data_IF_697939760979
#
_entry.id   IF_697939760979
#
_cell.length_a   1.000
_cell.length_b   1.000
_cell.length_c   1.000
_cell.angle_alpha   90.00
_cell.angle_beta   90.00
_cell.angle_gamma   90.00
#
_symmetry.space_group_name_H-M   'P 1'
#
loop_
_entity.id
_entity.type
_entity.pdbx_description
1 polymer ?
#
# COMPACT_ATOMS: atom_id res chain seq x y z
N UNK A 1 21.88 -17.04 14.89
CA UNK A 1 21.08 -16.48 13.81
C UNK A 1 20.10 -15.87 14.29
N UNK A 2 19.90 -14.40 13.67
CA UNK A 2 18.91 -13.57 14.16
C UNK A 2 17.61 -13.87 14.35
N UNK A 3 16.39 -13.87 14.87
CA UNK A 3 15.41 -13.59 15.45
C UNK A 3 14.71 -13.32 14.70
N UNK A 4 14.00 -13.79 13.41
CA UNK A 4 12.88 -13.82 12.67
C UNK A 4 11.59 -13.15 13.37
N UNK A 5 11.42 -11.53 13.22
CA UNK A 5 10.23 -11.12 13.88
C UNK A 5 9.01 -11.10 12.60
N UNK A 6 8.35 -11.80 13.13
CA UNK A 6 7.15 -11.86 12.76
C UNK A 6 5.84 -10.35 12.54
N UNK A 7 5.49 -9.77 11.35
CA UNK A 7 4.93 -8.60 11.33
C UNK A 7 3.18 -8.94 10.36
N UNK A 8 1.99 -8.82 10.90
CA UNK A 8 1.32 -8.93 10.65
C UNK A 8 0.21 -7.78 10.27
N UNK A 9 0.44 -7.55 8.36
CA UNK A 9 -0.63 -6.33 8.23
C UNK A 9 -1.66 -7.00 7.43
N UNK A 10 -2.68 -6.35 7.94
CA UNK A 10 -4.62 -7.15 7.55
C UNK A 10 -4.98 -6.05 6.46
N UNK A 11 -5.73 -6.54 5.15
CA UNK A 11 -6.33 -5.54 4.44
C UNK A 11 -7.69 -5.84 4.56
N UNK A 12 -9.11 -5.57 4.90
CA UNK A 12 -10.02 -5.68 4.68
C UNK A 12 -11.00 -4.96 4.08
N UNK A 13 -11.72 -5.37 3.18
CA UNK A 13 -12.53 -4.49 2.27
C UNK A 13 -13.57 -5.41 1.95
N UNK A 14 -14.71 -4.31 2.61
CA UNK A 14 -16.00 -4.18 2.46
C UNK A 14 -16.43 -4.20 1.26
N UNK A 15 -17.05 -4.73 0.29
CA UNK A 15 -17.88 -5.21 -0.69
C UNK A 15 -19.63 -4.91 -0.81
N UNK A 16 -19.99 -4.18 -1.63
CA UNK A 16 -21.30 -3.94 -2.00
C UNK A 16 -22.06 -5.55 -2.32
N UNK A 17 -23.59 -5.40 -2.72
CA UNK A 17 -24.14 -6.84 -3.37
C UNK A 17 -23.52 -6.89 -5.03
N UNK A 18 -23.21 -5.82 -5.36
CA UNK A 18 -22.16 -5.83 -6.93
C UNK A 18 -21.06 -6.02 -6.95
N UNK A 19 -20.13 -6.52 -5.69
CA UNK A 19 -18.95 -6.57 -5.59
C UNK A 19 -17.90 -5.17 -5.44
N UNK A 20 -18.63 -4.48 -5.70
CA UNK A 20 -17.69 -2.95 -5.48
C UNK A 20 -17.05 -2.72 -3.80
N UNK A 21 -16.05 -2.20 -4.05
CA UNK A 21 -15.20 -1.73 -2.79
C UNK A 21 -16.11 -0.72 -1.86
N UNK A 22 -16.96 -0.59 -0.68
CA UNK A 22 -17.16 0.86 0.06
C UNK A 22 -16.32 0.93 1.17
N UNK A 23 -15.63 0.01 1.76
CA UNK A 23 -15.12 -0.02 2.73
C UNK A 23 -13.79 -0.24 2.91
N UNK A 24 -12.51 0.60 2.98
CA UNK A 24 -10.97 -0.09 2.98
C UNK A 24 -11.16 -0.14 4.69
N UNK A 25 -10.48 -1.47 5.59
CA UNK A 25 -9.75 -1.04 6.69
C UNK A 25 -8.54 -1.75 7.00
N UNK A 26 -7.39 -1.37 7.55
CA UNK A 26 -6.22 -2.02 7.42
C UNK A 26 -5.92 -1.88 8.92
N UNK A 27 -5.30 -3.24 9.21
CA UNK A 27 -4.00 -3.09 10.55
C UNK A 27 -3.04 -3.11 10.26
N UNK A 28 -1.84 -2.49 10.94
CA UNK A 28 -0.11 -3.13 11.07
C UNK A 28 0.24 -3.18 12.35
N UNK A 29 0.41 -4.24 13.27
CA UNK A 29 0.79 -4.72 14.65
C UNK A 29 1.78 -3.62 15.10
N UNK A 30 2.87 -4.02 14.47
CA UNK A 30 4.36 -2.84 14.57
C UNK A 30 4.06 -1.33 14.36
N UNK A 31 3.52 -0.82 13.05
CA UNK A 31 3.10 0.50 13.41
C UNK A 31 2.25 1.03 14.04
N UNK A 32 1.73 0.13 14.83
CA UNK A 32 0.65 0.44 16.25
C UNK A 32 -0.54 1.42 15.54
N UNK A 33 -1.15 0.81 14.05
CA UNK A 33 -2.27 0.54 13.74
C UNK A 33 -3.32 -0.02 13.54
N UNK A 34 -4.49 0.31 14.16
CA UNK A 34 -5.13 -1.32 14.67
C UNK A 34 -6.96 -0.39 13.65
N UNK A 35 -7.38 -1.33 12.66
CA UNK A 35 -8.33 -1.03 12.35
C UNK A 35 -8.92 -0.15 11.72
N UNK A 36 -7.89 0.98 11.36
CA UNK A 36 -8.02 2.11 10.70
C UNK A 36 -8.67 2.33 9.03
N UNK A 37 -9.63 3.40 8.90
CA UNK A 37 -10.51 3.19 7.63
C UNK A 37 -9.29 3.96 6.88
N UNK A 38 -9.67 3.38 5.58
CA UNK A 38 -8.99 4.18 4.30
C UNK A 38 -10.27 4.31 3.24
N UNK A 39 -9.84 5.51 2.52
CA UNK A 39 -10.25 5.58 1.15
C UNK A 39 -9.75 5.04 0.20
N UNK A 40 -8.32 5.06 0.02
CA UNK A 40 -7.58 4.27 -1.40
C UNK A 40 -6.47 3.28 -0.43
N UNK A 41 -6.19 2.21 -1.10
CA UNK A 41 -4.96 1.90 -0.79
C UNK A 41 -4.42 1.34 -2.03
N UNK A 42 -3.29 1.28 -1.84
CA UNK A 42 -2.04 0.80 -3.47
C UNK A 42 -1.14 -0.01 -2.82
N UNK A 43 -1.43 -1.61 -3.13
CA UNK A 43 -0.39 -3.04 -2.76
C UNK A 43 0.05 -2.94 -4.31
N UNK A 44 1.38 -3.33 -4.39
CA UNK A 44 2.17 -3.74 -5.28
C UNK A 44 3.16 -4.89 -4.15
N UNK A 45 3.05 -5.86 -4.91
CA UNK A 45 4.06 -7.01 -4.73
C UNK A 45 4.88 -7.69 -5.91
N UNK A 46 6.45 -7.71 -5.55
CA UNK A 46 6.90 -8.12 -6.34
C UNK A 46 7.46 -9.51 -6.71
N UNK A 47 6.72 -9.85 -7.60
CA UNK A 47 7.28 -11.59 -7.98
C UNK A 47 8.59 -11.88 -8.59
N UNK A 48 9.59 -12.29 -7.62
CA UNK A 48 10.91 -12.45 -8.04
C UNK A 48 11.28 -13.70 -8.91
N UNK A 49 10.30 -14.44 -9.01
CA UNK A 49 10.37 -16.04 -10.09
C UNK A 49 9.73 -15.32 -11.61
N UNK A 50 8.44 -14.82 -11.69
CA UNK A 50 8.24 -14.65 -12.82
C UNK A 50 8.76 -12.81 -13.74
N UNK A 51 9.33 -12.35 -12.15
CA UNK A 51 9.69 -10.91 -12.85
C UNK A 51 8.77 -9.95 -13.10
N UNK A 52 7.73 -9.82 -12.30
CA UNK A 52 6.55 -8.91 -12.25
C UNK A 52 5.99 -8.04 -11.10
N UNK A 53 5.21 -7.32 -11.21
CA UNK A 53 4.60 -6.66 -10.07
C UNK A 53 3.26 -6.87 -10.14
N UNK A 54 2.44 -7.53 -8.96
CA UNK A 54 1.39 -8.31 -8.49
C UNK A 54 0.78 -6.74 -7.85
N UNK A 55 -0.77 -6.15 -8.56
CA UNK A 55 -0.77 -5.01 -7.83
C UNK A 55 -2.46 -5.15 -7.87
N UNK A 56 -2.56 -4.50 -6.66
CA UNK A 56 -4.52 -4.57 -5.93
C UNK A 56 -4.50 -2.96 -6.00
N UNK A 57 -5.10 -2.14 -6.53
CA UNK A 57 -5.66 -1.12 -6.92
C UNK A 57 -7.39 -0.89 -6.22
N UNK A 58 -7.27 -0.57 -5.03
CA UNK A 58 -8.60 -0.33 -4.52
C UNK A 58 -8.64 1.01 -3.75
N UNK A 59 -10.16 1.54 -4.74
CA UNK A 59 -10.72 3.02 -4.00
C UNK A 59 -11.93 2.77 -3.78
N UNK A 60 -12.67 3.48 -2.46
CA UNK A 60 -13.93 3.58 -2.30
C UNK A 60 -14.62 4.28 -3.09
N UNK A 61 -16.04 4.58 -3.62
CA UNK A 61 -17.03 4.98 -4.79
C UNK A 61 -16.95 6.07 -3.90
N UNK A 62 -16.89 6.62 -3.22
CA UNK A 62 -17.10 8.24 -1.94
C UNK A 62 -15.86 8.89 -2.28
N UNK A 63 -14.71 8.45 -2.72
CA UNK A 63 -13.44 9.11 -2.89
C UNK A 63 -13.67 10.17 -4.28
N UNK A 64 -13.64 11.12 -3.95
CA UNK A 64 -13.50 12.65 -4.95
C UNK A 64 -12.67 12.59 -5.77
N UNK A 65 -12.80 12.99 -6.81
CA UNK A 65 -11.92 12.94 -7.99
C UNK A 65 -10.26 13.78 -7.95
N UNK A 66 -10.63 14.77 -6.95
CA UNK A 66 -9.52 15.50 -7.08
C UNK A 66 -8.60 15.20 -5.95
N UNK A 67 -9.09 14.32 -5.04
CA UNK A 67 -8.75 13.57 -3.76
C UNK A 67 -7.57 12.22 -4.74
N UNK A 68 -8.07 11.64 -5.48
CA UNK A 68 -7.92 10.56 -6.48
C UNK A 68 -6.72 11.06 -6.62
N UNK A 69 -6.54 11.96 -7.79
CA UNK A 69 -5.27 12.65 -8.56
C UNK A 69 -4.64 13.32 -7.24
N UNK A 70 -4.41 13.86 -6.06
CA UNK A 70 -3.49 14.11 -5.25
C UNK A 70 -2.89 13.07 -4.88
N UNK A 71 -3.89 12.02 -4.40
CA UNK A 71 -3.02 10.29 -4.04
C UNK A 71 -2.26 9.69 -4.80
N UNK A 72 -2.57 9.71 -6.09
CA UNK A 72 -1.12 9.19 -7.07
C UNK A 72 -0.48 9.99 -7.15
N UNK A 73 -0.47 11.64 -7.67
CA UNK A 73 1.14 12.32 -7.28
C UNK A 73 1.67 11.84 -6.42
N UNK A 74 0.94 12.37 -4.76
CA UNK A 74 1.56 12.32 -3.33
C UNK A 74 2.50 10.43 -3.74
N UNK A 75 2.05 9.53 -3.71
CA UNK A 75 1.93 8.14 -3.85
C UNK A 75 3.37 8.08 -5.06
N UNK A 76 3.34 8.61 -6.25
CA UNK A 76 4.41 8.80 -7.17
C UNK A 76 5.82 9.62 -6.64
N UNK A 77 5.11 10.44 -5.74
CA UNK A 77 6.53 11.28 -5.29
C UNK A 77 7.49 10.47 -4.89
N UNK A 78 6.61 9.76 -3.62
CA UNK A 78 6.87 8.98 -2.64
C UNK A 78 7.62 8.02 -3.20
N UNK A 79 7.47 7.25 -4.19
CA UNK A 79 7.88 6.23 -4.34
C UNK A 79 9.38 6.54 -5.33
N UNK A 80 9.56 7.67 -6.08
CA UNK A 80 10.28 8.13 -6.60
C UNK A 80 11.42 8.54 -5.62
N UNK A 81 11.15 8.78 -4.05
CA UNK A 81 11.84 9.23 -3.65
C UNK A 81 12.36 8.31 -3.26
N UNK A 82 11.75 7.35 -2.64
CA UNK A 82 12.13 5.95 -2.01
C UNK A 82 12.88 5.14 -3.09
N UNK A 83 13.21 5.57 -4.12
CA UNK A 83 14.09 4.87 -5.21
C UNK A 83 15.03 5.37 -5.01
N UNK A 84 15.20 6.83 -4.23
CA UNK A 84 16.62 7.56 -4.11
C UNK A 84 17.66 6.44 -2.84
N UNK A 85 16.84 5.79 -2.17
CA UNK A 85 17.51 5.17 -0.79
C UNK A 85 18.55 4.14 -1.50
N UNK A 86 18.30 3.36 -2.23
CA UNK A 86 18.82 2.18 -3.01
C UNK A 86 20.13 2.81 -3.34
N UNK A 87 19.67 3.76 -4.09
CA UNK A 87 21.20 4.69 -4.86
C UNK A 87 22.00 4.56 -3.99
N UNK A 88 21.59 5.53 -2.54
CA UNK A 88 22.51 6.25 -1.58
C UNK A 88 23.25 5.15 -0.79
N UNK A 89 22.43 3.96 -0.55
CA UNK A 89 23.15 2.67 0.08
C UNK A 89 23.94 1.32 -0.35
N UNK A 90 24.15 1.46 -2.05
CA UNK A 90 24.97 1.12 -3.08
C UNK A 90 26.10 2.09 -3.16
N UNK A 91 26.10 3.28 -3.23
CA UNK A 91 27.33 4.34 -3.30
C UNK A 91 28.16 4.25 -1.54
N UNK A 92 28.05 3.66 -0.77
CA UNK A 92 28.59 3.79 0.56
C UNK A 92 28.74 4.86 1.08
N UNK A 93 27.52 5.79 1.21
CA UNK A 93 26.98 7.07 2.46
C UNK A 93 25.83 6.43 3.39
#
# INVERSE_FOLDING_TARGET
>A
MAKLHTSVIKLTVGLDENRIPEKLRWSAQDGGIDNEEAKAMLLSVWDSKKKESLKIDLWTKDMPVDEMKIFFHQTLVSLSDTLKWPYKRYQGH
#
